data_IF_790593151204
#
_entry.id   IF_790593151204
#
_cell.length_a   1.000
_cell.length_b   1.000
_cell.length_c   1.000
_cell.angle_alpha   90.00
_cell.angle_beta   90.00
_cell.angle_gamma   90.00
#
_symmetry.space_group_name_H-M   'P 1'
#
loop_
_entity.id
_entity.type
_entity.pdbx_description
1 polymer ?
#
# COMPACT_ATOMS: atom_id res chain seq x y z
N UNK A 1 6.66 3.40 7.24
CA UNK A 1 5.68 3.74 6.70
C UNK A 1 4.90 5.22 7.30
N UNK A 2 4.81 5.91 6.68
CA UNK A 2 4.36 7.58 6.73
C UNK A 2 2.65 7.16 6.68
N UNK A 3 1.92 7.58 7.48
CA UNK A 3 0.84 7.34 7.60
C UNK A 3 -0.15 9.09 8.34
N UNK A 4 -0.86 9.77 6.79
CA UNK A 4 -1.63 10.94 7.13
C UNK A 4 -2.79 11.01 7.12
N UNK A 5 -2.98 11.35 8.91
CA UNK A 5 -4.75 11.58 9.19
C UNK A 5 -5.36 12.38 8.65
N UNK A 6 -6.43 12.55 8.16
CA UNK A 6 -7.43 13.48 7.68
C UNK A 6 -8.74 13.28 8.57
N UNK A 7 -9.34 14.64 8.22
CA UNK A 7 -11.08 14.56 8.88
C UNK A 7 -12.00 12.87 8.34
N UNK A 8 -12.02 12.42 7.41
CA UNK A 8 -12.35 11.70 6.70
C UNK A 8 -12.06 10.32 5.70
N UNK A 9 -10.41 10.43 5.90
CA UNK A 9 -9.62 9.48 5.49
C UNK A 9 -8.08 9.23 5.95
N UNK A 10 -7.63 8.61 5.59
CA UNK A 10 -5.90 8.04 6.09
C UNK A 10 -5.69 7.59 5.04
N UNK A 11 -4.17 8.60 3.89
CA UNK A 11 -3.49 8.17 3.47
C UNK A 11 -2.11 7.47 4.00
N UNK A 12 -2.04 6.67 3.87
CA UNK A 12 -0.61 5.72 4.36
C UNK A 12 0.31 5.50 3.08
N UNK A 13 1.45 5.65 3.34
CA UNK A 13 2.86 5.58 1.99
C UNK A 13 3.78 5.06 2.89
N UNK A 14 4.44 3.79 1.82
CA UNK A 14 5.54 3.42 2.37
C UNK A 14 6.02 2.19 1.98
N UNK A 15 7.42 1.24 2.11
CA UNK A 15 7.56 0.03 0.96
C UNK A 15 6.80 -0.59 1.42
N UNK A 16 6.09 -1.51 0.58
CA UNK A 16 5.74 -3.13 1.12
C UNK A 16 6.62 -3.96 1.10
N UNK A 17 7.84 -3.57 0.16
CA UNK A 17 8.64 -4.90 -0.09
C UNK A 17 10.26 -4.32 -0.56
N UNK A 18 11.46 -4.66 -0.29
CA UNK A 18 12.62 -4.57 -0.67
C UNK A 18 13.01 -5.98 -1.96
N UNK A 19 13.25 -5.35 -3.05
CA UNK A 19 13.61 -6.20 -4.15
C UNK A 19 15.32 -6.62 -3.53
N UNK A 20 16.00 -8.20 -3.97
CA UNK A 20 17.47 -8.55 -3.43
C UNK A 20 17.34 -8.22 -2.34
N UNK A 21 16.46 -8.78 -1.29
CA UNK A 21 16.75 -9.11 0.05
C UNK A 21 15.96 -10.60 0.45
N UNK A 22 17.03 -10.88 1.38
CA UNK A 22 16.07 -11.92 1.63
C UNK A 22 15.47 -12.19 2.38
N UNK A 23 13.98 -12.84 2.71
CA UNK A 23 13.28 -12.78 3.40
C UNK A 23 13.72 -13.62 4.84
N UNK A 24 12.76 -13.44 5.84
CA UNK A 24 12.72 -14.72 6.87
C UNK A 24 12.95 -15.88 6.55
N UNK A 25 13.91 -17.04 7.16
CA UNK A 25 13.54 -18.28 6.78
C UNK A 25 12.45 -18.98 6.69
N UNK A 26 11.43 -19.15 5.86
CA UNK A 26 10.94 -20.24 5.64
C UNK A 26 10.85 -21.92 5.69
N UNK A 27 9.66 -22.90 5.87
CA UNK A 27 10.00 -24.17 5.48
C UNK A 27 8.93 -24.30 4.63
N UNK A 28 9.57 -25.43 3.13
CA UNK A 28 8.92 -25.77 2.58
C UNK A 28 8.00 -26.83 3.03
N UNK A 29 6.32 -26.84 2.61
CA UNK A 29 5.38 -27.73 2.92
C UNK A 29 6.35 -29.64 2.83
N UNK A 30 6.40 -29.27 1.59
CA UNK A 30 6.27 -30.76 0.95
C UNK A 30 7.83 -31.51 0.83
N UNK A 31 8.75 -30.70 0.71
CA UNK A 31 10.58 -31.40 0.93
C UNK A 31 10.69 -30.74 2.51
N UNK A 32 10.18 -30.31 3.35
CA UNK A 32 10.54 -30.00 4.80
C UNK A 32 11.88 -28.89 4.81
N UNK A 33 12.29 -28.71 3.87
CA UNK A 33 13.65 -27.48 3.52
C UNK A 33 13.05 -26.37 4.04
N UNK A 34 14.16 -25.45 4.67
CA UNK A 34 14.09 -24.36 4.53
C UNK A 34 14.56 -23.52 4.15
N UNK A 35 14.09 -22.68 3.32
CA UNK A 35 14.42 -21.73 2.23
C UNK A 35 14.14 -20.03 2.54
N UNK A 36 14.49 -18.89 2.22
CA UNK A 36 14.83 -17.75 2.02
C UNK A 36 14.70 -17.30 0.95
N UNK A 37 13.59 -16.16 0.58
CA UNK A 37 13.10 -16.04 -0.77
C UNK A 37 13.51 -14.19 -1.08
N UNK A 38 14.00 -14.00 -2.26
CA UNK A 38 14.34 -13.06 -2.50
C UNK A 38 13.17 -12.41 -3.77
N UNK A 39 12.53 -11.14 -4.13
CA UNK A 39 12.20 -11.07 -5.29
C UNK A 39 13.47 -10.53 -6.45
N UNK A 40 13.35 -10.43 -7.29
CA UNK A 40 14.46 -9.85 -8.44
C UNK A 40 13.54 -8.66 -8.85
N UNK A 41 15.04 -7.87 -8.48
CA UNK A 41 14.71 -6.14 -8.95
C UNK A 41 13.63 -6.32 -10.41
N UNK A 42 12.76 -5.69 -11.05
CA UNK A 42 11.75 -5.79 -11.84
C UNK A 42 10.41 -6.80 -12.14
N UNK A 43 10.32 -7.40 -10.97
CA UNK A 43 9.23 -8.49 -11.04
C UNK A 43 8.21 -7.80 -10.55
N UNK A 44 8.56 -7.06 -9.84
CA UNK A 44 6.76 -5.97 -9.54
C UNK A 44 6.59 -5.24 -10.37
N UNK A 45 7.82 -4.40 -10.82
CA UNK A 45 7.51 -3.85 -12.23
C UNK A 45 6.77 -4.50 -13.62
N UNK A 46 6.60 -5.69 -13.36
CA UNK A 46 6.38 -6.60 -14.48
C UNK A 46 5.10 -7.05 -14.46
N UNK A 47 4.78 -6.74 -12.97
CA UNK A 47 3.89 -7.82 -12.24
C UNK A 47 2.30 -6.89 -12.51
N UNK A 48 3.32 -5.40 -11.90
CA UNK A 48 2.05 -4.05 -12.17
C UNK A 48 1.22 -3.87 -13.79
N UNK A 49 2.30 -4.28 -14.81
CA UNK A 49 1.42 -4.01 -15.58
C UNK A 49 0.21 -5.06 -16.70
N UNK A 50 -0.08 -6.08 -15.84
CA UNK A 50 -0.75 -7.58 -16.20
C UNK A 50 -1.74 -7.53 -15.29
N UNK A 51 -2.07 -6.90 -14.09
CA UNK A 51 -2.72 -7.02 -13.88
C UNK A 51 -3.53 -6.40 -12.58
N UNK A 52 -4.67 -5.89 -12.12
CA UNK A 52 -5.61 -4.90 -11.38
C UNK A 52 -4.82 -5.14 -9.84
N UNK A 53 -4.28 -4.53 -8.91
CA UNK A 53 -3.90 -5.05 -7.33
C UNK A 53 -4.97 -4.65 -6.28
N UNK A 54 -5.29 -5.31 -5.64
CA UNK A 54 -6.41 -5.04 -4.52
C UNK A 54 -5.88 -4.80 -3.48
N UNK A 55 -6.09 -3.70 -2.53
CA UNK A 55 -6.06 -3.11 -1.79
C UNK A 55 -6.83 -4.04 -0.57
N UNK A 56 -6.53 -4.34 0.46
CA UNK A 56 -6.75 -5.41 1.83
C UNK A 56 -6.68 -5.04 2.77
N UNK A 57 -7.17 -5.46 4.06
CA UNK A 57 -6.60 -5.51 5.50
C UNK A 57 -6.28 -6.41 5.99
N UNK A 58 -5.41 -7.09 6.07
CA UNK A 58 -4.78 -7.96 6.81
C UNK A 58 -4.84 -9.93 6.28
N UNK A 59 -5.15 -9.32 4.39
CA UNK A 59 -4.95 -10.01 3.83
C UNK A 59 -6.42 -10.87 3.89
N UNK A 60 -7.34 -10.15 4.30
CA UNK A 60 -8.96 -10.44 4.14
C UNK A 60 -9.53 -10.41 2.97
N UNK A 61 -10.09 -11.03 1.89
CA UNK A 61 -10.55 -10.63 1.01
C UNK A 61 -11.94 -10.12 1.25
N UNK A 62 -12.54 -10.47 2.23
CA UNK A 62 -13.76 -9.97 2.97
C UNK A 62 -13.82 -8.35 3.51
N UNK A 63 -12.03 -7.63 3.26
CA UNK A 63 -12.04 -6.78 3.86
C UNK A 63 -11.63 -5.94 2.51
N UNK A 64 -11.55 -5.80 1.55
CA UNK A 64 -11.55 -5.20 0.31
C UNK A 64 -11.64 -3.32 0.73
N UNK A 65 -10.09 -2.65 0.70
CA UNK A 65 -10.40 -1.10 0.69
C UNK A 65 -10.45 -0.72 -0.56
N UNK A 66 -10.23 -0.99 -1.77
CA UNK A 66 -9.56 -0.34 -2.60
C UNK A 66 -8.59 -1.49 -3.54
N UNK A 67 -8.69 -0.81 -4.87
CA UNK A 67 -7.25 -1.14 -5.89
C UNK A 67 -6.51 -0.25 -6.26
N UNK A 68 -5.91 -0.83 -7.29
CA UNK A 68 -4.45 -0.15 -8.43
C UNK A 68 -5.60 0.82 -9.37
N UNK A 69 -6.89 0.57 -9.62
CA UNK A 69 -7.80 1.41 -9.97
C UNK A 69 -8.96 2.57 -9.94
N UNK A 70 -8.37 2.38 -8.36
CA UNK A 70 -9.14 3.09 -7.54
C UNK A 70 -8.09 4.13 -7.03
N UNK A 71 -8.20 4.16 -5.80
CA UNK A 71 -7.11 4.50 -4.51
C UNK A 71 -5.88 4.10 -4.08
N UNK A 72 -5.30 3.18 -4.98
CA UNK A 72 -4.16 2.49 -4.41
C UNK A 72 -3.33 2.57 -5.68
N UNK A 73 -1.44 3.81 -5.31
CA UNK A 73 -0.67 3.24 -6.58
C UNK A 73 0.32 2.49 -5.92
N UNK A 74 1.05 2.01 -6.98
CA UNK A 74 2.10 0.97 -6.52
C UNK A 74 3.12 1.30 -7.68
N UNK A 75 4.26 1.05 -7.27
CA UNK A 75 5.41 1.29 -8.39
C UNK A 75 6.47 0.46 -7.63
N UNK A 76 7.62 -0.26 -8.47
CA UNK A 76 8.64 -0.47 -8.08
C UNK A 76 9.70 0.76 -8.34
N UNK A 77 10.67 1.22 -7.44
CA UNK A 77 11.91 1.41 -7.38
C UNK A 77 12.96 0.97 -7.10
N UNK A 78 14.42 1.50 -7.12
CA UNK A 78 15.38 0.51 -7.07
C UNK A 78 15.74 -0.19 -5.44
N UNK A 79 14.95 0.33 -4.46
CA UNK A 79 14.52 -0.02 -2.86
C UNK A 79 13.65 -1.55 -2.91
N UNK A 80 12.63 -0.70 -4.00
CA UNK A 80 11.55 -2.19 -3.84
C UNK A 80 9.99 -1.83 -4.45
N UNK A 81 9.02 -2.76 -4.02
CA UNK A 81 7.47 -2.04 -4.13
C UNK A 81 7.19 -1.21 -3.49
N UNK A 82 6.99 -0.21 -3.53
CA UNK A 82 6.58 1.22 -3.43
C UNK A 82 4.91 1.37 -3.68
N UNK A 83 3.99 1.39 -2.23
CA UNK A 83 2.48 1.58 -2.37
C UNK A 83 2.18 3.29 -1.35
N UNK A 84 1.27 3.76 -2.14
CA UNK A 84 0.71 4.63 -1.72
C UNK A 84 -0.89 4.64 -1.78
N UNK A 85 -1.87 4.20 -0.72
CA UNK A 85 -3.49 4.51 -0.64
C UNK A 85 -3.92 5.75 0.59
N UNK A 86 -4.99 6.09 -0.20
CA UNK A 86 -5.94 6.91 0.63
C UNK A 86 -7.31 6.44 1.04
N UNK A 87 -7.68 6.38 2.42
CA UNK A 87 -8.51 4.84 2.83
C UNK A 87 -9.68 6.13 3.65
N UNK A 88 -10.91 5.66 3.16
CA UNK A 88 -12.24 5.91 3.68
C UNK A 88 -12.54 5.34 5.05
N UNK A 89 -12.33 3.78 5.19
CA UNK A 89 -12.85 2.87 5.75
C UNK A 89 -12.40 3.22 7.29
N UNK A 90 -13.67 3.21 8.05
CA UNK A 90 -13.93 3.99 9.55
C UNK A 90 -13.08 3.47 10.30
N UNK A 91 -13.09 1.50 9.73
CA UNK A 91 -12.13 0.90 11.15
C UNK A 91 -10.75 1.11 11.19
N UNK A 92 -10.53 1.26 9.66
CA UNK A 92 -8.79 2.03 9.47
C UNK A 92 -8.62 3.40 9.86
N UNK A 93 -9.44 3.62 9.39
CA UNK A 93 -9.03 5.34 10.25
C UNK A 93 -8.82 5.53 11.93
N UNK A 94 -10.38 4.42 12.34
CA UNK A 94 -10.11 4.73 13.68
C UNK A 94 -8.75 3.92 14.55
N UNK A 95 -8.06 3.04 13.63
CA UNK A 95 -7.07 2.20 14.06
C UNK A 95 -5.78 2.90 13.72
N UNK A 96 -5.70 4.07 12.75
CA UNK A 96 -4.49 4.89 12.20
C UNK A 96 -4.92 5.84 13.67
N UNK A 97 -5.78 6.94 13.97
CA UNK A 97 -5.79 7.58 15.04
C UNK A 97 -5.36 6.54 16.23
N UNK A 98 -5.31 5.99 16.65
CA UNK A 98 -4.84 4.84 17.81
C UNK A 98 -3.50 4.45 17.59
N UNK A 99 -2.79 4.36 16.45
CA UNK A 99 -1.87 4.32 16.04
C UNK A 99 -1.66 2.98 16.37
N UNK A 100 -2.31 1.77 16.03
CA UNK A 100 -2.29 0.48 15.56
C UNK A 100 -2.14 -0.11 14.32
N UNK A 101 -2.06 0.13 13.24
CA UNK A 101 -1.36 0.00 12.15
C UNK A 101 -0.60 -0.14 11.89
N UNK A 102 0.29 -1.05 11.59
CA UNK A 102 1.90 -1.87 11.54
C UNK A 102 2.65 -1.96 10.50
N UNK A 103 2.04 -1.96 9.39
CA UNK A 103 2.91 -1.96 8.12
C UNK A 103 2.04 -2.49 6.65
N UNK A 104 3.02 -2.95 5.93
CA UNK A 104 2.14 -3.48 4.15
C UNK A 104 2.67 -4.95 4.56
N UNK A 105 1.96 -5.78 3.73
CA UNK A 105 2.22 -6.91 3.09
C UNK A 105 1.72 -7.18 1.94
N UNK A 106 2.09 -8.37 0.97
CA UNK A 106 1.45 -8.19 -0.11
C UNK A 106 1.20 -9.99 -0.36
N UNK A 107 0.50 -10.39 -0.94
CA UNK A 107 0.30 -11.57 -1.76
C UNK A 107 0.60 -11.61 -3.40
N UNK A 108 0.69 -12.85 -3.80
CA UNK A 108 1.51 -13.02 -5.02
C UNK A 108 1.31 -14.85 -5.36
N UNK A 109 1.07 -14.74 -6.63
CA UNK A 109 1.11 -16.40 -7.12
C UNK A 109 2.67 -16.17 -7.93
N UNK A 110 3.37 -17.20 -7.31
CA UNK A 110 4.50 -17.31 -8.60
C UNK A 110 4.45 -18.21 -9.61
N UNK A 111 5.25 -17.01 -10.67
CA UNK A 111 4.90 -17.76 -11.43
C UNK A 111 6.10 -18.83 -12.32
N UNK A 112 7.71 -17.65 -11.86
CA UNK A 112 8.75 -18.61 -12.52
C UNK A 112 9.29 -18.25 -11.06
N UNK A 113 10.44 -19.31 -10.31
CA UNK A 113 11.59 -19.25 -9.33
C UNK A 113 12.67 -19.92 -9.99
N UNK A 114 13.85 -19.74 -9.55
CA UNK A 114 15.12 -20.08 -9.22
C UNK A 114 15.14 -20.44 -7.95
N UNK A 115 16.31 -21.53 -8.10
CA UNK A 115 16.64 -21.88 -6.63
C UNK A 115 18.32 -22.46 -5.86
N UNK A 116 18.94 -21.37 -5.39
CA UNK A 116 20.46 -21.61 -4.75
C UNK A 116 20.59 -22.41 -3.85
N UNK A 117 21.30 -23.54 -3.60
CA UNK A 117 21.96 -23.97 -2.11
C UNK A 117 22.68 -22.51 -1.50
N UNK A 118 22.36 -22.54 -0.46
CA UNK A 118 23.35 -21.60 0.54
C UNK A 118 23.60 -22.71 1.66
N UNK A 119 24.48 -21.89 2.91
CA UNK A 119 25.15 -22.56 3.71
C UNK A 119 23.67 -23.38 4.86
N UNK A 120 24.45 -24.13 5.46
CA UNK A 120 23.20 -24.61 6.32
C UNK A 120 22.26 -25.55 6.19
N UNK A 121 22.02 -25.90 4.60
CA UNK A 121 20.74 -27.18 4.35
C UNK A 121 19.71 -25.66 3.88
N UNK A 122 20.13 -24.68 4.58
CA UNK A 122 19.20 -23.45 3.55
C UNK A 122 18.84 -23.17 1.58
N UNK A 123 18.16 -22.89 1.15
CA UNK A 123 17.86 -22.94 -0.20
C UNK A 123 17.51 -21.19 -0.26
N UNK A 124 17.94 -20.26 -1.18
CA UNK A 124 17.40 -18.94 -1.78
C UNK A 124 16.79 -19.32 -2.57
N UNK A 125 15.48 -19.03 -2.65
CA UNK A 125 14.55 -19.04 -3.79
C UNK A 125 14.52 -17.43 -4.49
N UNK A 126 14.87 -17.33 -5.60
CA UNK A 126 14.48 -15.91 -6.80
C UNK A 126 13.60 -16.40 -7.15
N UNK A 127 12.40 -14.82 -6.81
CA UNK A 127 11.26 -15.15 -7.90
C UNK A 127 11.43 -13.96 -8.73
N UNK A 128 11.75 -14.51 -9.76
CA UNK A 128 11.87 -14.16 -11.17
C UNK A 128 10.38 -13.78 -11.78
N UNK A 129 9.04 -14.17 -11.83
CA UNK A 129 8.54 -13.87 -12.39
C UNK A 129 7.11 -14.14 -11.18
N UNK A 130 5.66 -13.22 -11.42
CA UNK A 130 5.19 -13.24 -10.56
C UNK A 130 3.57 -12.78 -10.96
N UNK A 131 2.49 -13.06 -10.72
CA UNK A 131 0.95 -12.02 -10.14
C UNK A 131 0.89 -11.75 -8.90
N UNK A 132 1.11 -10.17 -9.03
CA UNK A 132 1.08 -9.67 -7.60
C UNK A 132 -0.62 -9.69 -7.45
N UNK A 133 -0.88 -10.48 -6.92
CA UNK A 133 -2.53 -10.37 -6.39
C UNK A 133 -3.34 -9.02 -5.50
N UNK A 134 -2.54 -9.32 -4.34
CA UNK A 134 -3.06 -7.81 -3.32
C UNK A 134 -1.88 -7.58 -2.41
N UNK A 135 -2.06 -5.93 -2.18
CA UNK A 135 -1.56 -5.37 -1.14
C UNK A 135 -1.96 -5.17 0.03
N UNK A 136 -1.40 -5.27 1.24
CA UNK A 136 -2.62 -5.35 2.76
C UNK A 136 -1.83 -4.11 3.55
N UNK A 137 -2.81 -3.76 3.84
CA UNK A 137 -2.55 -2.81 5.13
C UNK A 137 -3.03 -3.59 6.15
N UNK A 138 -1.28 -3.87 7.31
CA UNK A 138 -1.77 -4.97 8.57
C UNK A 138 -1.57 -4.32 10.00
N UNK A 139 -2.65 -4.53 10.83
CA UNK A 139 -3.04 -3.61 11.84
C UNK A 139 -2.48 -4.78 13.12
N UNK A 140 -2.67 -4.39 14.37
CA UNK A 140 -2.49 -5.41 15.60
C UNK A 140 -2.88 -6.90 15.78
N UNK A 141 -3.96 -7.12 15.24
CA UNK A 141 -4.54 -8.36 15.41
C UNK A 141 -3.62 -9.17 14.57
N UNK A 142 -2.75 -9.07 13.40
CA UNK A 142 -1.56 -9.78 13.15
C UNK A 142 -0.83 -9.61 13.95
N UNK A 143 -0.41 -10.40 15.07
CA UNK A 143 1.06 -10.68 15.30
C UNK A 143 1.89 -11.41 14.00
N UNK A 144 2.87 -10.92 14.04
CA UNK A 144 4.03 -11.56 13.87
C UNK A 144 3.95 -13.09 14.17
N UNK A 145 4.14 -14.07 13.30
CA UNK A 145 3.74 -15.47 13.70
C UNK A 145 4.69 -16.01 14.10
N UNK A 146 4.79 -15.62 15.68
CA UNK A 146 6.42 -16.03 16.63
C UNK A 146 7.82 -16.25 16.03
N UNK A 147 8.56 -15.76 16.54
CA UNK A 147 10.47 -15.72 16.40
C UNK A 147 10.19 -17.26 16.29
N UNK A 148 10.68 -17.94 15.07
CA UNK A 148 10.79 -19.33 15.22
C UNK A 148 10.19 -20.29 14.45
N UNK A 149 8.67 -20.01 14.37
CA UNK A 149 8.21 -21.07 13.29
C UNK A 149 7.12 -20.09 12.10
N UNK A 150 7.48 -19.68 11.20
CA UNK A 150 6.55 -19.12 10.28
C UNK A 150 6.69 -20.44 9.27
N UNK A 151 5.88 -21.68 9.32
CA UNK A 151 5.71 -22.25 8.48
C UNK A 151 4.60 -21.69 7.80
N UNK A 152 5.20 -21.09 6.57
CA UNK A 152 4.16 -20.70 5.34
C UNK A 152 4.40 -22.14 4.21
N UNK A 153 3.32 -22.57 3.69
CA UNK A 153 3.08 -23.56 3.15
C UNK A 153 2.72 -23.54 1.43
N UNK A 154 3.24 -23.20 0.89
CA UNK A 154 3.22 -23.37 -0.73
C UNK A 154 2.61 -24.78 -1.25
N UNK A 155 1.62 -25.07 -2.09
CA UNK A 155 1.22 -25.74 -3.19
C UNK A 155 1.82 -25.22 -4.91
N UNK A 156 2.43 -25.59 -5.55
CA UNK A 156 2.08 -24.94 -6.98
C UNK A 156 1.01 -24.36 -7.26
N UNK A 157 1.15 -23.06 -7.04
CA UNK A 157 -0.20 -22.18 -8.14
C UNK A 157 -0.89 -21.65 -6.53
N UNK A 158 -0.28 -21.82 -5.32
CA UNK A 158 -0.92 -21.20 -4.28
C UNK A 158 -0.89 -19.70 -3.78
N UNK A 159 -1.64 -19.00 -3.77
CA UNK A 159 -1.11 -17.54 -2.93
C UNK A 159 0.07 -17.55 -2.13
N UNK A 160 0.62 -16.78 -2.06
CA UNK A 160 1.64 -16.53 -1.28
C UNK A 160 1.22 -15.34 -0.72
N UNK A 161 1.37 -15.15 0.92
CA UNK A 161 1.17 -13.91 1.60
C UNK A 161 2.78 -13.38 2.09
N UNK A 162 2.76 -12.57 2.61
CA UNK A 162 4.31 -12.36 2.91
C UNK A 162 4.11 -12.39 4.63
N UNK A 163 4.93 -13.22 5.28
CA UNK A 163 4.69 -13.25 7.15
C UNK A 163 4.73 -12.09 7.70
N UNK A 164 5.30 -10.97 7.22
CA UNK A 164 5.99 -9.38 7.95
C UNK A 164 6.02 -8.36 6.80
N UNK A 165 5.63 -7.22 7.49
CA UNK A 165 5.71 -5.98 6.82
C UNK A 165 7.37 -5.94 7.09
N UNK A 166 7.83 -4.72 5.68
CA UNK A 166 8.96 -4.47 5.83
C UNK A 166 9.27 -3.41 6.27
N UNK A 167 8.82 -2.57 6.75
CA UNK A 167 8.35 -1.40 7.74
C UNK A 167 7.45 -1.39 9.03
N UNK A 168 8.26 -1.57 10.65
CA UNK A 168 7.83 -1.71 11.66
C UNK A 168 7.12 -0.85 12.01
N UNK A 169 7.82 -0.02 12.04
CA UNK A 169 7.40 1.87 12.41
C UNK A 169 6.63 2.71 11.59
N UNK A 170 5.38 3.72 11.92
CA UNK A 170 4.80 4.06 11.35
C UNK A 170 5.10 5.78 11.67
N UNK A 171 5.31 6.26 10.99
CA UNK A 171 5.18 7.97 11.56
C UNK A 171 3.73 8.34 11.16
N UNK A 172 3.31 8.86 12.48
CA UNK A 172 1.30 9.46 11.99
C UNK A 172 1.82 11.23 12.25
N UNK A 173 1.26 11.42 10.98
CA UNK A 173 1.18 12.83 10.84
C UNK A 173 -0.49 13.55 10.65
N UNK A 174 -1.05 14.38 11.57
CA UNK A 174 -1.81 15.07 11.70
C UNK A 174 -1.58 16.37 10.26
N UNK A 175 -2.14 16.27 9.58
CA UNK A 175 -2.70 16.81 8.24
C UNK A 175 -4.24 17.94 9.02
N UNK A 176 -3.77 19.28 9.67
CA UNK A 176 -4.75 19.93 10.12
C UNK A 176 -5.35 21.07 8.48
N UNK A 177 -6.27 20.53 8.34
CA UNK A 177 -7.10 21.18 7.22
C UNK A 177 -7.21 22.59 7.58
N UNK A 178 -6.45 23.60 6.99
CA UNK A 178 -6.87 24.80 6.98
C UNK A 178 -7.60 24.84 6.01
N UNK A 179 -8.81 24.80 6.60
CA UNK A 179 -10.17 25.36 6.01
C UNK A 179 -9.97 27.40 5.81
N UNK A 180 -9.27 27.50 5.02
CA UNK A 180 -9.19 28.84 3.90
C UNK A 180 -10.20 29.33 3.91
N UNK A 181 -11.09 30.11 5.15
CA UNK A 181 -12.10 30.93 5.05
C UNK A 181 -12.35 32.38 3.90
N UNK A 182 -12.68 31.72 2.61
CA UNK A 182 -13.00 31.98 1.26
C UNK A 182 -13.60 33.89 1.88
N UNK A 183 -13.10 34.65 2.15
CA UNK A 183 -13.42 35.83 2.50
C UNK A 183 -14.53 36.05 1.31
N UNK A 184 -15.69 35.75 1.03
CA UNK A 184 -16.94 36.27 -0.14
C UNK A 184 -17.62 37.62 0.30
N UNK A 185 -16.89 38.72 1.40
CA UNK A 185 -17.28 39.93 1.25
C UNK A 185 -16.20 40.65 -0.09
N UNK A 186 -14.99 40.00 -0.43
CA UNK A 186 -14.17 41.02 -1.59
C UNK A 186 -15.09 40.37 -2.73
N UNK A 187 -15.28 39.33 -3.05
CA UNK A 187 -16.39 38.34 -3.90
C UNK A 187 -17.51 38.92 -4.56
N UNK A 188 -18.50 39.26 -3.33
CA UNK A 188 -19.28 40.33 -3.45
C UNK A 188 -19.24 41.58 -4.06
N UNK A 189 -18.33 42.19 -2.98
CA UNK A 189 -17.90 43.74 -3.64
C UNK A 189 -17.83 44.04 -4.98
N UNK A 190 -16.72 42.72 -6.11
CA UNK A 190 -16.32 42.52 -6.95
C UNK A 190 -17.70 42.16 -7.95
N UNK A 191 -19.11 41.63 -7.30
CA UNK A 191 -19.67 41.45 -8.38
C UNK A 191 -20.68 42.39 -8.53
N UNK A 192 -21.00 43.46 -7.38
CA UNK A 192 -22.00 44.78 -7.33
C UNK A 192 -20.74 45.39 -8.25
N UNK A 193 -19.73 45.42 -8.33
CA UNK A 193 -19.38 46.91 -9.07
C UNK A 193 -19.44 46.37 -10.55
N UNK A 194 -19.35 45.15 -11.10
CA UNK A 194 -19.42 44.32 -12.30
C UNK A 194 -21.09 44.60 -13.01
N UNK A 195 -21.80 44.33 -11.83
CA UNK A 195 -23.26 45.05 -12.01
C UNK A 195 -23.24 45.90 -12.41
N UNK A 196 -22.83 46.99 -11.83
CA UNK A 196 -23.08 48.73 -12.28
C UNK A 196 -22.34 48.61 -13.26
N UNK A 197 -21.23 48.29 -13.88
CA UNK A 197 -20.57 48.65 -14.70
C UNK A 197 -21.35 48.24 -16.01
N UNK A 198 -21.84 46.88 -15.80
CA UNK A 198 -23.19 46.12 -16.91
C UNK A 198 -23.98 47.42 -17.16
N UNK A 199 -25.15 47.89 -16.02
CA UNK A 199 -25.77 48.50 -16.12
C UNK A 199 -25.60 50.11 -16.75
N UNK A 200 -24.72 50.58 -16.73
CA UNK A 200 -23.67 51.60 -17.32
C UNK A 200 -23.55 51.72 -18.79
N UNK A 201 -23.04 50.67 -19.57
CA UNK A 201 -23.06 50.25 -20.18
C UNK A 201 -24.37 49.96 -21.25
N UNK A 202 -25.24 49.51 -20.79
CA UNK A 202 -26.44 48.95 -21.39
C UNK A 202 -27.14 50.50 -21.24
N UNK A 203 -26.77 51.45 -20.39
CA UNK A 203 -27.46 52.89 -20.81
C UNK A 203 -26.67 54.45 -21.61
N UNK A 204 -25.42 53.69 -21.96
CA UNK A 204 -24.97 54.42 -22.96
C UNK A 204 -25.22 53.65 -24.65
N UNK A 205 -25.96 52.71 -24.79
CA UNK A 205 -26.51 52.15 -26.00
C UNK A 205 -27.71 52.62 -26.54
N UNK A 206 -28.34 53.25 -25.39
CA UNK A 206 -30.02 53.68 -25.75
C UNK A 206 -29.67 55.43 -26.19
#
# INVERSE_FOLDING_TARGET
MRIELRSDSVAIEGYVNAVARDSRPMRDRKTGKRFVEQIVPGVFERALRHNEVQLLLNHDKTRNLGSTSTNLELYEDSIGLHARAEVTDPEVIEKAHKKKLRGWSFGFRERDASTEDIHDALERRYVEDMDLVEVSIIDERKQPCYEGTSVEVRAEGDMVLTPEPLEVRADYVEVKETKETINMSKYHNRIKELEKEKAEGERKQL
#
